data_IF_503030474487
#
_entry.id   IF_503030474487
#
_cell.length_a   1.000
_cell.length_b   1.000
_cell.length_c   1.000
_cell.angle_alpha   90.00
_cell.angle_beta   90.00
_cell.angle_gamma   90.00
#
_symmetry.space_group_name_H-M   'P 1'
#
loop_
_entity.id
_entity.type
_entity.pdbx_description
1 polymer ?
#
# COMPACT_ATOMS: atom_id res chain seq x y z
N UNK A 1 9.80 15.07 -9.47
CA UNK A 1 8.82 16.34 -9.31
C UNK A 1 7.33 15.90 -9.39
N UNK A 2 6.53 16.07 -7.79
CA UNK A 2 5.30 15.78 -7.71
C UNK A 2 4.36 16.62 -8.80
N UNK A 3 4.66 17.87 -9.11
CA UNK A 3 3.44 17.91 -9.96
C UNK A 3 3.91 17.56 -11.24
N UNK A 4 4.60 17.31 -12.14
CA UNK A 4 4.83 16.36 -13.18
C UNK A 4 4.00 15.09 -13.22
N UNK A 5 4.34 14.39 -12.10
CA UNK A 5 3.61 13.23 -11.78
C UNK A 5 2.09 13.86 -11.80
N UNK A 6 1.39 14.18 -10.85
CA UNK A 6 0.09 15.05 -11.02
C UNK A 6 -0.82 15.26 -12.54
N UNK A 7 0.23 16.23 -13.37
CA UNK A 7 -0.25 16.32 -14.69
C UNK A 7 -0.43 14.64 -15.46
N UNK A 8 0.10 13.88 -15.36
CA UNK A 8 0.64 12.40 -16.25
C UNK A 8 -0.97 11.73 -15.65
N UNK A 9 -1.72 12.33 -15.04
CA UNK A 9 -2.97 11.53 -13.60
C UNK A 9 -4.08 12.01 -14.45
N UNK A 10 -4.30 13.02 -15.25
CA UNK A 10 -5.67 13.83 -15.14
C UNK A 10 -5.46 14.43 -17.07
N UNK A 11 -6.72 13.57 -17.67
CA UNK A 11 -7.28 13.05 -19.26
C UNK A 11 -6.45 15.34 -19.53
N UNK A 12 -5.92 15.31 -20.66
CA UNK A 12 -5.71 16.82 -21.03
C UNK A 12 -6.58 17.76 -20.79
N UNK A 13 -6.06 18.79 -20.65
CA UNK A 13 -6.97 19.94 -20.21
C UNK A 13 -8.47 20.01 -19.07
N UNK A 14 -8.21 19.19 -18.06
CA UNK A 14 -8.77 18.86 -16.83
C UNK A 14 -7.79 19.55 -15.75
N UNK A 15 -7.85 20.61 -15.55
CA UNK A 15 -7.61 21.10 -14.05
C UNK A 15 -6.31 20.96 -14.17
N UNK A 16 -5.48 22.25 -14.85
CA UNK A 16 -3.97 22.30 -15.12
C UNK A 16 -3.85 23.54 -13.49
N UNK A 17 -4.96 24.39 -13.52
CA UNK A 17 -5.08 25.29 -12.38
C UNK A 17 -5.10 24.85 -10.89
N UNK A 18 -5.52 22.95 -11.03
CA UNK A 18 -5.55 22.71 -9.74
C UNK A 18 -4.27 22.27 -9.09
N UNK A 19 -3.15 22.18 -10.00
CA UNK A 19 -1.73 21.14 -9.80
C UNK A 19 -1.10 22.64 -9.01
N UNK A 20 -0.27 21.68 -7.64
CA UNK A 20 0.04 22.41 -6.83
C UNK A 20 -0.67 23.39 -5.99
N UNK A 21 -2.22 23.18 -6.07
CA UNK A 21 -2.71 23.73 -4.85
C UNK A 21 -3.29 22.39 -3.35
N UNK A 22 -2.95 23.59 -2.41
CA UNK A 22 -3.32 22.72 -1.47
C UNK A 22 -5.16 22.56 -1.65
N UNK A 23 -5.29 20.69 -1.29
CA UNK A 23 -5.93 19.97 -1.38
C UNK A 23 -7.92 20.45 -0.78
N UNK A 24 -7.79 21.52 0.27
CA UNK A 24 -9.02 22.31 1.08
C UNK A 24 -9.20 23.59 0.41
N UNK A 25 -8.58 24.44 -0.45
CA UNK A 25 -8.36 25.01 -1.79
C UNK A 25 -8.69 25.49 -2.75
N UNK A 26 -8.32 24.10 -3.15
CA UNK A 26 -9.10 22.85 -4.50
C UNK A 26 -10.32 23.40 -4.82
N UNK A 27 -11.10 22.84 -3.18
CA UNK A 27 -12.43 22.28 -3.23
C UNK A 27 -13.40 23.59 -3.96
N UNK A 28 -12.94 24.96 -3.26
CA UNK A 28 -13.70 25.96 -4.51
C UNK A 28 -13.44 26.35 -5.40
N UNK A 29 -12.22 25.85 -6.31
CA UNK A 29 -11.71 25.83 -7.68
C UNK A 29 -12.23 25.32 -8.40
N UNK A 30 -12.66 24.16 -8.07
CA UNK A 30 -13.43 23.07 -8.47
C UNK A 30 -14.57 23.55 -8.37
N UNK A 31 -15.94 23.92 -7.65
CA UNK A 31 -16.98 24.12 -7.56
C UNK A 31 -17.12 25.62 -8.93
N UNK A 32 -16.39 26.68 -8.98
CA UNK A 32 -15.69 27.53 -9.87
C UNK A 32 -15.73 26.79 -11.52
N UNK A 33 -14.82 26.06 -11.88
CA UNK A 33 -14.53 25.19 -12.77
C UNK A 33 -16.09 24.20 -13.74
N UNK A 34 -16.82 23.55 -12.69
CA UNK A 34 -17.81 23.22 -12.99
C UNK A 34 -19.01 24.49 -13.38
N UNK A 35 -18.77 25.79 -12.92
CA UNK A 35 -19.94 26.37 -13.89
C UNK A 35 -21.16 25.80 -13.87
N UNK A 36 -21.81 25.46 -15.50
CA UNK A 36 -23.12 25.39 -15.55
C UNK A 36 -23.49 23.88 -15.04
N UNK A 37 -22.82 22.72 -14.61
CA UNK A 37 -22.78 21.47 -14.28
C UNK A 37 -22.79 21.46 -13.15
N UNK A 38 -22.64 22.47 -12.25
CA UNK A 38 -23.18 22.62 -11.04
C UNK A 38 -24.69 22.88 -10.53
N UNK A 39 -24.96 21.90 -10.00
CA UNK A 39 -26.49 21.77 -9.78
C UNK A 39 -26.86 22.56 -8.57
N UNK A 40 -25.80 22.27 -7.48
CA UNK A 40 -26.34 22.73 -6.32
C UNK A 40 -25.00 22.84 -5.18
N UNK A 41 -25.12 23.58 -4.43
CA UNK A 41 -24.16 23.99 -3.70
C UNK A 41 -24.94 23.67 -1.58
N UNK A 42 -24.52 23.07 -0.85
CA UNK A 42 -24.93 23.37 0.26
C UNK A 42 -23.50 22.56 1.46
N UNK A 43 -23.85 23.49 2.41
CA UNK A 43 -22.85 23.50 3.72
C UNK A 43 -23.47 22.35 4.75
N UNK A 44 -23.08 21.47 5.10
CA UNK A 44 -23.48 20.93 6.43
C UNK A 44 -22.18 20.52 7.01
N UNK A 45 -22.53 20.22 8.28
CA UNK A 45 -21.32 20.07 9.27
C UNK A 45 -21.61 18.96 10.10
N UNK A 46 -20.21 17.60 9.74
CA UNK A 46 -20.31 16.33 9.71
C UNK A 46 -19.04 15.97 10.46
N UNK A 47 -18.88 14.88 11.25
CA UNK A 47 -17.57 14.55 11.53
C UNK A 47 -16.96 14.42 10.78
N UNK A 48 -15.13 14.93 10.97
CA UNK A 48 -14.51 14.36 9.99
C UNK A 48 -12.93 13.64 10.99
N UNK A 49 -12.31 13.08 10.48
CA UNK A 49 -10.80 12.72 10.93
C UNK A 49 -10.04 13.31 10.75
N UNK A 50 -9.30 13.50 11.96
CA UNK A 50 -7.87 14.09 11.69
C UNK A 50 -6.72 13.30 12.69
N UNK A 51 -5.43 13.53 11.86
CA UNK A 51 -4.49 12.81 12.44
C UNK A 51 -4.28 13.28 14.21
N UNK A 52 -4.33 12.25 14.79
CA UNK A 52 -4.35 12.12 16.14
C UNK A 52 -2.72 12.87 16.77
N UNK A 53 -1.37 12.82 15.92
CA UNK A 53 -0.39 13.48 16.49
C UNK A 53 -0.48 14.96 15.85
N UNK A 54 -1.30 15.18 14.57
CA UNK A 54 -0.32 16.69 13.93
C UNK A 54 -1.53 17.79 14.35
N UNK A 55 -3.18 16.76 14.77
CA UNK A 55 -4.46 17.47 14.59
C UNK A 55 -5.13 18.29 13.34
N UNK A 56 -4.25 18.05 12.44
CA UNK A 56 -4.62 18.51 11.02
C UNK A 56 -5.57 17.36 10.62
N UNK A 57 -6.51 17.87 9.61
CA UNK A 57 -7.58 16.85 8.91
C UNK A 57 -6.76 16.19 8.41
N UNK A 58 -6.74 14.78 7.94
CA UNK A 58 -6.10 13.55 6.81
C UNK A 58 -7.25 13.90 5.45
N UNK A 59 -6.06 13.53 5.07
CA UNK A 59 -6.65 13.48 3.24
C UNK A 59 -6.67 12.07 2.61
N UNK A 60 -7.25 12.17 1.79
CA UNK A 60 -7.02 10.79 0.67
C UNK A 60 -6.22 10.99 -0.03
N UNK A 61 -5.15 10.18 -0.07
CA UNK A 61 -4.11 10.08 -1.37
C UNK A 61 -4.25 8.87 -1.87
N UNK A 62 -4.07 8.49 -3.25
CA UNK A 62 -3.26 7.31 -3.71
C UNK A 62 -2.10 7.18 -3.41
N UNK A 63 -1.29 5.98 -3.32
CA UNK A 63 0.23 5.38 -2.65
C UNK A 63 0.28 3.92 -3.25
N UNK A 64 1.37 3.95 -3.67
CA UNK A 64 1.90 2.39 -4.39
C UNK A 64 1.98 2.05 -3.02
N UNK A 65 1.51 0.69 -3.06
CA UNK A 65 1.66 0.04 -1.85
C UNK A 65 1.63 -1.60 -2.35
N UNK A 66 2.02 -2.54 -1.40
CA UNK A 66 2.38 -3.96 -1.34
C UNK A 66 0.65 -4.48 -0.95
N UNK A 67 0.47 -5.66 -1.93
CA UNK A 67 -0.39 -6.66 -1.34
C UNK A 67 -0.01 -8.10 -1.34
N UNK A 68 -0.58 -9.02 -0.89
CA UNK A 68 -0.47 -10.38 -0.74
C UNK A 68 -2.28 -10.76 -1.70
N UNK A 69 -2.29 -11.15 -2.72
CA UNK A 69 -3.14 -11.58 -3.33
C UNK A 69 -3.62 -12.89 -2.16
N UNK A 70 -5.32 -12.55 -2.38
CA UNK A 70 -6.17 -13.31 -1.75
C UNK A 70 -6.42 -14.34 -2.37
N UNK A 71 -6.58 -14.49 -3.39
CA UNK A 71 -7.81 -15.63 -4.13
C UNK A 71 -6.78 -15.77 -5.65
N UNK A 72 -5.34 -15.05 -5.58
CA UNK A 72 -4.51 -15.57 -6.43
C UNK A 72 -3.02 -15.10 -5.85
N UNK A 73 -1.90 -15.59 -6.42
CA UNK A 73 -1.74 -17.26 -7.49
C UNK A 73 -2.17 -18.18 -6.16
N UNK A 74 -2.59 -19.41 -7.19
CA UNK A 74 -3.04 -21.31 -5.89
C UNK A 74 -2.16 -21.70 -5.90
N UNK A 75 -1.70 -21.93 -4.68
CA UNK A 75 -0.98 -22.76 -3.77
C UNK A 75 -1.21 -24.15 -4.14
N UNK A 76 -0.76 -24.95 -4.63
CA UNK A 76 -1.47 -26.16 -4.11
C UNK A 76 -2.81 -26.39 -4.62
N UNK A 77 -3.10 -25.54 -5.54
CA UNK A 77 -4.61 -25.42 -6.23
C UNK A 77 -5.42 -24.81 -5.23
N UNK A 78 -5.17 -24.06 -4.15
CA UNK A 78 -5.73 -23.51 -2.92
C UNK A 78 -5.44 -21.91 -2.82
N UNK A 79 -6.51 -21.16 -2.69
CA UNK A 79 -6.39 -19.92 -2.43
C UNK A 79 -5.97 -19.35 -1.17
N UNK A 80 -5.39 -18.54 -1.10
CA UNK A 80 -4.83 -17.86 0.33
C UNK A 80 -6.15 -17.89 1.17
N UNK A 81 -6.65 -17.35 0.94
CA UNK A 81 -8.33 -17.05 1.62
C UNK A 81 -9.05 -18.45 1.97
N UNK A 82 -8.55 -19.41 0.93
CA UNK A 82 -9.19 -20.73 0.97
C UNK A 82 -8.87 -21.65 2.77
N UNK A 83 -7.39 -21.61 2.10
CA UNK A 83 -6.55 -22.07 3.81
C UNK A 83 -6.72 -21.53 4.45
N UNK A 84 -6.59 -20.26 4.72
CA UNK A 84 -7.16 -19.03 6.31
C UNK A 84 -8.03 -19.68 6.58
N UNK A 85 -9.63 -19.96 5.68
CA UNK A 85 -10.84 -20.28 6.51
C UNK A 85 -11.18 -21.62 6.80
N UNK A 86 -10.04 -22.55 6.23
CA UNK A 86 -9.94 -23.95 6.24
C UNK A 86 -9.04 -24.32 7.81
N UNK A 87 -7.90 -23.32 8.17
CA UNK A 87 -7.44 -23.43 9.14
C UNK A 87 -7.72 -22.40 10.55
N UNK A 88 -9.07 -21.61 10.20
CA UNK A 88 -9.79 -21.27 11.37
C UNK A 88 -10.61 -22.65 12.37
N UNK A 89 -10.58 -24.08 11.25
CA UNK A 89 -11.11 -24.99 12.41
C UNK A 89 -10.32 -25.63 13.62
N UNK A 90 -9.07 -25.61 13.12
CA UNK A 90 -7.79 -25.54 13.86
C UNK A 90 -7.33 -24.58 14.93
N UNK A 91 -8.10 -23.62 15.22
CA UNK A 91 -8.32 -22.24 15.79
C UNK A 91 -9.12 -22.51 17.21
N UNK A 92 -8.70 -22.64 18.63
CA UNK A 92 -9.49 -22.64 19.91
C UNK A 92 -9.62 -21.16 19.87
N UNK A 93 -10.88 -20.70 19.91
CA UNK A 93 -11.24 -19.58 20.48
C UNK A 93 -12.04 -18.98 21.37
N UNK A 94 -11.73 -17.93 22.19
CA UNK A 94 -11.91 -17.52 23.50
C UNK A 94 -12.66 -16.16 23.31
N UNK A 95 -13.82 -15.61 23.27
CA UNK A 95 -14.89 -16.39 23.23
C UNK A 95 -15.34 -17.42 21.79
N UNK A 96 -16.13 -18.16 21.81
CA UNK A 96 -16.71 -19.10 20.80
C UNK A 96 -17.10 -18.50 19.51
N UNK A 97 -17.41 -17.58 19.51
CA UNK A 97 -18.25 -16.57 19.02
C UNK A 97 -17.23 -15.97 17.71
N UNK A 98 -16.15 -15.76 18.39
CA UNK A 98 -14.92 -15.21 17.95
C UNK A 98 -14.89 -16.23 16.32
N UNK A 99 -14.89 -17.19 16.57
CA UNK A 99 -14.80 -17.50 14.89
C UNK A 99 -15.52 -17.18 13.72
N UNK A 100 -16.66 -16.65 14.47
CA UNK A 100 -17.56 -16.31 13.22
C UNK A 100 -17.13 -14.31 12.91
N UNK A 101 -16.93 -14.45 14.18
CA UNK A 101 -16.50 -12.76 13.29
C UNK A 101 -15.12 -12.88 12.62
N UNK A 102 -14.13 -13.78 12.53
CA UNK A 102 -12.88 -13.71 12.13
C UNK A 102 -13.17 -14.38 10.98
N UNK A 103 -14.05 -15.39 10.39
CA UNK A 103 -14.13 -15.92 9.34
C UNK A 103 -15.16 -14.68 8.31
N UNK A 104 -15.86 -14.17 8.58
CA UNK A 104 -16.58 -12.99 7.96
C UNK A 104 -15.67 -11.99 7.24
N UNK A 105 -14.63 -11.40 8.40
CA UNK A 105 -13.45 -10.91 7.71
C UNK A 105 -12.46 -11.59 6.69
N UNK A 106 -11.93 -12.24 7.19
CA UNK A 106 -11.00 -13.22 6.13
C UNK A 106 -12.16 -13.62 4.93
N UNK A 107 -13.36 -14.16 5.23
CA UNK A 107 -14.53 -14.20 3.44
C UNK A 107 -14.42 -12.91 2.65
N UNK A 108 -14.90 -12.07 3.39
CA UNK A 108 -15.04 -10.29 2.57
C UNK A 108 -13.95 -9.67 2.44
N UNK A 109 -12.74 -10.11 3.22
CA UNK A 109 -11.16 -9.28 2.83
C UNK A 109 -10.80 -9.01 1.24
N UNK A 110 -10.58 -7.95 0.75
CA UNK A 110 -10.18 -7.99 -0.07
C UNK A 110 -8.39 -7.94 -0.05
N UNK A 111 -7.93 -8.10 -0.85
CA UNK A 111 -6.07 -8.26 -0.85
C UNK A 111 -5.62 -7.61 0.14
N UNK A 112 -4.54 -8.19 0.75
CA UNK A 112 -4.18 -8.24 1.91
C UNK A 112 -2.73 -6.76 1.73
N UNK A 113 -2.89 -5.38 2.04
CA UNK A 113 -2.01 -4.78 2.17
C UNK A 113 -0.93 -4.71 3.81
N UNK A 114 0.12 -5.17 3.05
CA UNK A 114 0.96 -5.28 4.04
C UNK A 114 2.20 -4.21 4.03
N UNK A 115 2.01 -3.46 3.24
CA UNK A 115 3.10 -1.94 3.05
C UNK A 115 2.61 -0.98 3.88
N UNK A 116 2.98 -0.04 4.62
CA UNK A 116 3.14 0.77 4.99
C UNK A 116 4.12 1.94 4.95
N UNK A 117 3.43 3.69 4.73
CA UNK A 117 4.29 4.60 4.49
C UNK A 117 5.31 5.31 5.63
N UNK A 118 5.26 4.60 6.72
CA UNK A 118 6.41 5.05 7.73
C UNK A 118 7.54 3.76 7.89
N UNK A 119 8.67 4.60 8.39
CA UNK A 119 9.83 3.78 8.31
C UNK A 119 9.82 2.95 9.98
N UNK A 120 9.29 2.04 10.03
CA UNK A 120 8.94 1.31 11.29
C UNK A 120 8.81 0.20 11.07
N UNK A 121 9.52 -0.86 11.47
CA UNK A 121 9.24 -1.74 11.57
C UNK A 121 10.29 -2.60 10.74
N UNK A 122 10.10 -4.54 10.49
CA UNK A 122 11.13 -4.45 9.30
C UNK A 122 10.66 -4.15 7.67
N UNK A 123 11.57 -3.87 6.84
CA UNK A 123 11.52 -3.44 5.45
C UNK A 123 10.89 -4.65 4.63
N UNK A 124 9.81 -4.17 3.66
CA UNK A 124 9.71 -4.82 2.83
C UNK A 124 11.12 -5.54 1.55
N UNK A 125 11.55 -6.37 1.83
CA UNK A 125 13.12 -6.55 1.55
C UNK A 125 12.65 -7.28 -0.26
N UNK A 126 12.04 -6.30 -1.04
CA UNK A 126 12.33 -6.36 -2.39
C UNK A 126 12.71 -5.64 -3.53
N UNK A 127 13.69 -5.91 -4.38
CA UNK A 127 14.25 -4.98 -5.29
C UNK A 127 13.35 -4.87 -6.74
N UNK A 128 13.74 -3.82 -7.17
CA UNK A 128 13.22 -3.40 -8.85
C UNK A 128 13.92 -3.35 -9.73
N UNK A 129 13.94 -3.90 -10.89
CA UNK A 129 14.68 -3.56 -12.18
C UNK A 129 14.57 -1.72 -12.14
N UNK A 130 15.63 -1.47 -12.66
CA UNK A 130 16.53 0.04 -12.70
C UNK A 130 15.06 0.31 -13.76
N UNK A 131 15.11 -0.34 -14.65
CA UNK A 131 14.36 0.43 -15.78
C UNK A 131 12.93 0.41 -16.03
N UNK A 132 12.62 -0.74 -15.52
CA UNK A 132 10.95 -1.29 -16.12
C UNK A 132 10.30 -0.85 -14.56
N UNK A 133 10.89 -0.87 -13.45
CA UNK A 133 10.34 -0.74 -12.07
C UNK A 133 9.85 -1.89 -11.61
N UNK A 134 9.66 -3.37 -12.34
CA UNK A 134 9.09 -4.16 -12.39
C UNK A 134 9.80 -5.19 -10.89
N UNK A 135 9.32 -5.87 -9.51
CA UNK A 135 9.81 -6.50 -8.48
C UNK A 135 10.61 -7.61 -8.98
N UNK A 136 11.54 -8.20 -8.58
CA UNK A 136 12.34 -8.70 -8.44
C UNK A 136 11.59 -9.87 -7.83
N UNK A 137 11.67 -11.37 -7.87
CA UNK A 137 10.77 -11.96 -7.00
C UNK A 137 11.80 -13.55 -7.59
N UNK A 138 13.17 -13.33 -6.50
CA UNK A 138 14.46 -14.39 -6.74
C UNK A 138 14.82 -15.32 -5.21
N UNK A 139 14.38 -16.20 -5.27
CA UNK A 139 14.30 -16.65 -3.76
C UNK A 139 15.84 -16.94 -3.35
N UNK A 140 16.96 -16.94 -4.29
CA UNK A 140 18.35 -16.74 -3.91
C UNK A 140 18.75 -15.58 -3.59
N UNK A 141 17.48 -14.20 -3.81
CA UNK A 141 18.17 -12.90 -2.99
C UNK A 141 17.38 -12.77 -1.91
N UNK A 142 16.31 -13.55 -2.00
CA UNK A 142 15.30 -13.37 -0.63
C UNK A 142 16.27 -13.83 0.66
N UNK A 143 16.89 -15.31 0.07
CA UNK A 143 17.56 -16.22 1.38
C UNK A 143 18.60 -15.48 1.58
N UNK A 144 19.81 -15.07 0.46
CA UNK A 144 20.45 -14.22 1.49
C UNK A 144 20.51 -12.50 1.36
N UNK A 145 19.41 -11.56 1.77
CA UNK A 145 18.64 -10.84 2.56
C UNK A 145 18.77 -11.31 3.60
N UNK A 146 17.74 -12.42 3.74
CA UNK A 146 17.21 -12.91 5.21
C UNK A 146 18.25 -13.53 6.44
N UNK A 147 19.17 -14.08 5.54
CA UNK A 147 20.70 -14.17 6.06
C UNK A 147 21.35 -13.21 7.04
N UNK A 148 21.57 -11.89 5.87
CA UNK A 148 21.86 -10.42 6.54
C UNK A 148 21.35 -9.99 7.94
N UNK A 149 20.25 -9.72 7.56
CA UNK A 149 19.23 -9.26 8.45
C UNK A 149 18.87 -10.52 10.14
N UNK A 150 19.47 -12.05 9.83
CA UNK A 150 19.77 -12.66 11.35
C UNK A 150 21.01 -12.23 11.57
N UNK A 151 21.43 -12.01 11.10
CA UNK A 151 22.92 -11.73 11.29
C UNK A 151 23.59 -10.25 12.16
N UNK A 152 22.82 -9.22 11.13
CA UNK A 152 23.12 -7.45 11.40
C UNK A 152 21.68 -6.67 11.78
N UNK A 153 20.65 -7.90 11.87
CA UNK A 153 19.32 -7.13 12.75
C UNK A 153 18.71 -6.26 10.79
N UNK A 154 17.57 -5.91 11.18
CA UNK A 154 17.00 -5.70 9.91
C UNK A 154 17.20 -3.71 9.45
N UNK A 155 18.00 -3.10 10.19
CA UNK A 155 18.64 -1.95 9.75
C UNK A 155 19.51 -2.03 8.49
N UNK A 156 20.39 -2.92 8.64
CA UNK A 156 21.27 -3.68 7.59
C UNK A 156 20.53 -3.28 6.17
N UNK A 157 19.11 -3.09 5.69
CA UNK A 157 18.53 -2.82 4.71
C UNK A 157 18.94 -1.44 4.30
N UNK A 158 19.05 -0.40 5.38
CA UNK A 158 19.26 0.76 5.31
C UNK A 158 20.51 1.12 5.24
N UNK A 159 21.29 0.83 5.80
CA UNK A 159 22.96 1.23 6.15
C UNK A 159 23.59 0.03 5.21
N UNK A 160 23.38 -0.64 4.55
CA UNK A 160 24.03 -1.63 3.32
C UNK A 160 24.15 -0.90 2.09
N UNK A 161 25.15 -1.04 0.88
CA UNK A 161 24.62 -0.84 -0.23
C UNK A 161 24.37 -1.98 -0.94
N UNK A 162 23.51 -1.81 -2.04
CA UNK A 162 22.38 -2.83 -2.51
C UNK A 162 23.15 -3.82 -3.33
N UNK A 163 24.63 -3.76 -3.42
CA UNK A 163 25.86 -4.79 -4.26
C UNK A 163 25.85 -5.87 -2.76
N UNK A 164 25.59 -5.24 -1.65
CA UNK A 164 26.09 -5.91 -0.27
C UNK A 164 25.10 -7.05 -0.02
N UNK A 165 23.95 -6.53 -0.54
CA UNK A 165 22.72 -7.12 -0.22
C UNK A 165 22.25 -8.41 -1.33
N UNK A 166 22.90 -8.14 -2.41
CA UNK A 166 22.67 -9.49 -3.57
C UNK A 166 23.64 -10.32 -2.97
N UNK A 167 23.26 -11.89 -3.87
CA UNK A 167 24.26 -12.88 -3.72
C UNK A 167 25.70 -12.05 -5.29
N UNK A 168 26.50 -12.96 -4.50
CA UNK A 168 27.63 -12.74 -5.19
C UNK A 168 27.81 -13.04 -6.89
N UNK A 169 27.02 -14.33 -7.20
CA UNK A 169 26.15 -14.61 -8.77
C UNK A 169 25.27 -13.89 -8.90
N UNK A 170 24.36 -12.62 -8.82
CA UNK A 170 23.61 -11.70 -9.19
C UNK A 170 23.55 -11.62 -10.38
N UNK A 171 22.57 -12.06 -11.25
CA UNK A 171 22.23 -11.87 -12.10
C UNK A 171 21.54 -10.51 -12.60
N UNK A 172 21.05 -10.12 -11.70
CA UNK A 172 20.53 -8.73 -12.22
C UNK A 172 21.55 -7.58 -11.72
N UNK A 173 21.46 -6.38 -12.83
CA UNK A 173 22.02 -5.11 -12.85
C UNK A 173 21.61 -3.78 -11.89
#
# INVERSE_FOLDING_TARGET
DETLKAKKLFPDGVADELIGMHIFKANEKILELLGSNLLKVSKFVHSYPFCWRTHKPVIYRATKQWFIAMDEPKIEGKTLREVALKELENVKFYPASGVKRIGSMIENRPDWCISRQRDWGVPIAFFRLKDTKEPIFDDEILDNVAAIFEQKGADAWWDSEIKDLLPANCKFE
#
